data_IF_976398986529
#
_entry.id   IF_976398986529
#
_cell.length_a   1.000
_cell.length_b   1.000
_cell.length_c   1.000
_cell.angle_alpha   90.00
_cell.angle_beta   90.00
_cell.angle_gamma   90.00
#
_symmetry.space_group_name_H-M   'P 1'
#
loop_
_entity.id
_entity.type
_entity.pdbx_description
1 polymer ?
#
# COMPACT_ATOMS: atom_id res chain seq x y z
N UNK A 1 -11.61 25.26 -10.24
CA UNK A 1 -11.19 24.12 -9.28
C UNK A 1 -12.05 24.28 -7.53
N UNK A 2 -12.28 23.54 -6.83
CA UNK A 2 -12.50 23.76 -5.33
C UNK A 2 -10.68 24.04 -4.63
N UNK A 3 -11.02 25.06 -4.17
CA UNK A 3 -9.67 25.95 -2.85
C UNK A 3 -8.87 24.72 -2.53
N UNK A 4 -7.81 23.95 -2.54
CA UNK A 4 -7.25 23.43 -2.24
C UNK A 4 -6.67 23.27 -0.59
N UNK A 5 -6.84 24.61 -0.09
CA UNK A 5 -6.59 25.14 0.66
C UNK A 5 -8.03 24.47 1.78
N UNK A 6 -9.18 24.63 0.98
CA UNK A 6 -10.61 24.63 2.38
C UNK A 6 -10.94 22.59 1.78
N UNK A 7 -10.05 21.76 1.38
CA UNK A 7 -10.28 20.81 1.53
C UNK A 7 -10.51 20.49 2.46
N UNK A 8 -11.06 19.23 3.47
CA UNK A 8 -10.53 18.56 4.84
C UNK A 8 -9.74 17.83 4.20
N UNK A 9 -8.63 17.48 5.22
CA UNK A 9 -7.21 16.49 5.24
C UNK A 9 -7.25 16.21 6.65
N UNK A 10 -6.41 14.35 6.71
CA UNK A 10 -6.56 14.06 7.51
C UNK A 10 -4.84 14.10 7.92
N UNK A 11 -4.15 13.91 9.00
CA UNK A 11 -2.98 14.36 9.73
C UNK A 11 -1.77 13.09 8.94
N UNK A 12 -0.72 12.75 8.46
CA UNK A 12 -0.01 11.81 8.16
C UNK A 12 0.31 10.98 9.18
N UNK A 13 0.29 9.58 8.56
CA UNK A 13 0.93 7.97 9.65
C UNK A 13 2.44 8.85 10.07
N UNK A 14 2.53 8.32 11.51
CA UNK A 14 3.94 8.84 12.44
C UNK A 14 5.01 8.30 11.92
N UNK A 15 5.14 8.17 10.75
CA UNK A 15 6.46 7.28 10.36
C UNK A 15 7.36 8.33 9.45
N UNK A 16 8.30 8.11 9.65
CA UNK A 16 9.43 8.75 9.18
C UNK A 16 10.73 7.91 8.51
N UNK A 17 11.12 7.53 7.91
CA UNK A 17 12.35 6.79 7.34
C UNK A 17 13.14 7.06 8.03
N UNK A 18 14.28 6.02 8.78
CA UNK A 18 15.43 5.90 9.87
C UNK A 18 15.86 7.03 8.82
N UNK A 19 16.45 7.04 7.87
CA UNK A 19 17.51 7.64 7.16
C UNK A 19 17.25 9.40 7.38
N UNK A 20 16.22 9.51 7.10
CA UNK A 20 15.52 11.25 7.66
C UNK A 20 15.74 11.69 8.84
N UNK A 21 15.71 10.62 9.52
CA UNK A 21 15.61 11.35 11.52
C UNK A 21 17.14 12.23 11.18
N UNK A 22 17.81 11.48 10.76
CA UNK A 22 18.96 11.91 11.46
C UNK A 22 19.33 13.49 10.47
N UNK A 23 19.03 13.59 9.28
CA UNK A 23 18.59 14.92 8.60
C UNK A 23 18.57 16.16 9.41
N UNK A 24 19.16 17.20 9.36
CA UNK A 24 19.57 18.34 10.07
C UNK A 24 19.63 19.40 8.55
N UNK A 25 18.84 20.40 9.24
CA UNK A 25 19.41 22.17 8.01
C UNK A 25 20.39 22.49 8.90
N UNK A 26 21.65 23.23 8.17
CA UNK A 26 22.33 23.91 8.86
C UNK A 26 21.85 25.76 8.32
N UNK A 27 21.68 26.40 10.13
CA UNK A 27 21.29 27.79 9.34
C UNK A 27 22.34 28.49 8.69
N UNK A 28 22.39 29.56 7.75
CA UNK A 28 23.03 29.95 6.97
C UNK A 28 23.83 31.42 8.19
N UNK A 29 23.12 31.51 9.13
CA UNK A 29 23.97 32.76 9.70
C UNK A 29 24.75 32.04 11.23
N UNK A 30 24.09 31.62 12.09
CA UNK A 30 25.31 30.85 13.29
C UNK A 30 25.73 29.20 13.17
N UNK A 31 25.50 28.79 11.65
CA UNK A 31 25.86 27.41 11.47
C UNK A 31 24.84 26.32 12.55
N UNK A 32 24.13 26.86 13.93
CA UNK A 32 23.47 25.76 14.42
C UNK A 32 22.47 24.49 13.21
N UNK A 33 22.66 23.35 13.64
CA UNK A 33 21.82 22.23 13.07
C UNK A 33 20.64 22.55 13.79
N UNK A 34 19.75 22.24 12.77
CA UNK A 34 17.90 22.51 13.35
C UNK A 34 17.47 21.04 12.82
N UNK A 35 16.95 20.27 13.56
CA UNK A 35 15.97 19.23 13.49
C UNK A 35 14.88 19.39 12.05
N UNK A 36 14.22 18.44 11.12
CA UNK A 36 13.69 18.64 10.49
C UNK A 36 12.22 18.40 10.88
N UNK A 37 11.41 18.94 10.84
CA UNK A 37 10.22 18.32 11.64
C UNK A 37 9.31 17.74 10.25
N UNK A 38 9.77 16.55 10.25
CA UNK A 38 9.50 16.23 9.03
C UNK A 38 7.80 16.04 8.41
N UNK A 39 7.32 15.89 9.86
CA UNK A 39 5.44 15.46 9.88
C UNK A 39 4.73 16.26 10.20
N UNK A 40 5.64 17.66 10.82
CA UNK A 40 4.79 18.84 10.70
C UNK A 40 4.32 19.40 9.46
N UNK A 41 2.95 19.68 9.64
CA UNK A 41 2.26 20.56 8.49
C UNK A 41 3.00 22.21 8.06
N UNK A 42 2.81 22.21 6.63
CA UNK A 42 3.10 22.87 5.95
C UNK A 42 2.03 23.96 5.86
N UNK A 43 1.84 25.14 5.54
CA UNK A 43 0.69 25.94 4.78
C UNK A 43 -0.13 25.64 4.04
N UNK A 44 0.88 25.33 3.03
CA UNK A 44 0.41 24.65 1.99
C UNK A 44 1.18 23.60 0.99
N UNK A 45 0.86 22.75 0.21
CA UNK A 45 1.42 21.49 -0.44
C UNK A 45 2.53 22.03 -1.39
N UNK A 46 3.82 21.87 -0.89
CA UNK A 46 4.92 22.08 -1.53
C UNK A 46 4.77 21.38 -3.32
N UNK A 47 4.06 21.14 -3.60
CA UNK A 47 4.01 20.77 -5.16
C UNK A 47 3.62 21.28 -6.31
N UNK A 48 4.03 21.13 -7.37
CA UNK A 48 3.48 21.71 -8.53
C UNK A 48 2.03 21.06 -8.83
N UNK A 49 1.17 22.54 -8.62
CA UNK A 49 -0.12 22.30 -8.82
C UNK A 49 -0.84 23.18 -10.45
N UNK A 50 -1.14 22.06 -10.86
CA UNK A 50 -1.54 22.49 -12.41
C UNK A 50 -2.48 23.46 -12.32
N UNK A 51 -1.72 24.58 -13.43
CA UNK A 51 -2.94 25.81 -13.52
C UNK A 51 -3.82 25.49 -14.00
N UNK A 52 -5.25 26.27 -13.22
CA UNK A 52 -6.45 26.24 -14.04
C UNK A 52 -6.86 26.87 -15.96
N UNK A 53 -5.30 27.73 -15.68
CA UNK A 53 -5.64 28.57 -16.55
C UNK A 53 -4.22 29.21 -17.37
N UNK A 54 -3.38 27.76 -17.50
CA UNK A 54 -2.17 27.70 -18.14
C UNK A 54 -1.27 29.21 -17.40
N UNK A 55 -1.49 29.83 -16.49
CA UNK A 55 -0.60 31.02 -15.95
C UNK A 55 -0.08 30.68 -14.03
N UNK A 56 0.31 29.61 -14.25
CA UNK A 56 0.90 29.12 -12.95
C UNK A 56 2.69 29.44 -13.47
N UNK A 57 3.08 29.60 -11.73
CA UNK A 57 4.14 29.72 -11.70
C UNK A 57 5.26 28.66 -11.05
N UNK A 58 6.03 28.28 -11.34
CA UNK A 58 6.62 27.18 -10.45
C UNK A 58 7.46 27.48 -9.54
N UNK A 59 7.00 27.24 -8.05
CA UNK A 59 7.26 28.16 -7.02
C UNK A 59 8.53 26.25 -6.60
N UNK A 60 10.02 26.71 -6.04
CA UNK A 60 11.12 26.15 -5.97
C UNK A 60 10.65 25.02 -4.39
N UNK A 61 10.77 23.90 -4.32
CA UNK A 61 10.40 23.13 -3.29
C UNK A 61 11.39 23.44 -2.43
N UNK A 62 11.25 24.69 -1.51
CA UNK A 62 12.26 24.17 -0.61
C UNK A 62 11.07 23.87 0.40
N UNK A 63 11.96 23.38 1.93
CA UNK A 63 11.41 23.19 3.68
C UNK A 63 11.59 23.84 3.60
N UNK A 64 11.01 25.54 4.23
CA UNK A 64 11.18 26.26 5.23
C UNK A 64 11.06 25.54 6.78
N UNK A 65 12.49 26.29 8.07
CA UNK A 65 12.80 25.93 8.71
C UNK A 65 12.98 27.06 9.56
N UNK A 66 12.55 27.51 11.00
CA UNK A 66 13.45 28.13 11.89
C UNK A 66 14.92 27.86 12.64
N UNK A 67 15.69 28.76 13.14
CA UNK A 67 16.64 27.65 13.51
C UNK A 67 16.46 27.95 15.53
N UNK A 68 17.13 26.64 14.87
CA UNK A 68 16.77 26.16 16.59
C UNK A 68 17.46 26.38 17.38
N UNK A 69 18.43 27.71 17.24
CA UNK A 69 19.03 28.86 17.91
C UNK A 69 18.37 29.80 18.82
N UNK A 70 18.28 29.77 20.02
CA UNK A 70 17.42 30.98 21.00
C UNK A 70 17.77 32.02 20.33
N UNK A 71 18.77 32.76 19.96
CA UNK A 71 19.37 33.58 19.92
C UNK A 71 19.48 34.05 18.58
N UNK A 72 19.81 32.98 17.29
CA UNK A 72 19.13 33.76 16.32
C UNK A 72 17.81 33.65 15.41
N UNK A 73 16.94 32.73 16.24
CA UNK A 73 15.89 32.94 15.48
C UNK A 73 15.38 32.61 14.19
N UNK A 74 16.72 32.33 13.06
CA UNK A 74 16.30 32.98 11.98
C UNK A 74 15.83 32.26 10.93
N UNK A 75 14.76 32.45 10.04
CA UNK A 75 14.04 31.70 9.13
C UNK A 75 14.82 31.22 7.78
N UNK A 76 14.91 29.92 7.28
CA UNK A 76 16.04 29.48 6.58
C UNK A 76 15.18 28.20 5.33
N UNK A 77 15.81 27.88 4.42
CA UNK A 77 14.96 26.81 3.64
C UNK A 77 16.03 25.65 3.34
N UNK A 78 15.36 24.54 3.09
CA UNK A 78 16.51 23.88 2.71
C UNK A 78 15.86 23.38 1.40
N UNK A 79 16.79 23.48 0.70
CA UNK A 79 16.12 22.86 -1.39
C UNK A 79 16.01 21.06 -1.21
N UNK A 80 14.59 20.48 -1.50
CA UNK A 80 14.28 19.80 -1.68
C UNK A 80 15.01 18.92 -3.17
N UNK A 81 15.77 17.53 -3.07
CA UNK A 81 16.20 17.03 -4.52
C UNK A 81 15.19 17.49 -4.91
N UNK A 82 15.89 17.27 -6.38
CA UNK A 82 15.24 17.94 -8.33
C UNK A 82 15.64 16.10 -8.44
N UNK A 83 15.00 15.53 -8.77
CA UNK A 83 15.55 14.07 -9.36
C UNK A 83 14.72 13.99 -10.94
N UNK A 84 15.32 12.95 -11.93
CA UNK A 84 14.69 13.21 -13.25
C UNK A 84 13.51 12.43 -13.38
N UNK A 85 12.64 12.26 -14.42
CA UNK A 85 11.10 11.71 -14.28
C UNK A 85 11.47 10.86 -15.42
N UNK A 86 12.39 9.71 -15.36
CA UNK A 86 12.58 9.19 -16.53
C UNK A 86 11.35 8.64 -17.09
N UNK A 87 10.73 8.19 -16.03
CA UNK A 87 9.23 7.13 -16.78
C UNK A 87 8.41 7.23 -15.27
N UNK A 88 6.81 7.20 -15.74
CA UNK A 88 6.03 6.55 -14.74
C UNK A 88 5.63 5.24 -15.38
N UNK A 89 5.08 4.78 -13.99
CA UNK A 89 4.43 3.44 -13.50
C UNK A 89 3.48 3.76 -12.43
N UNK A 90 2.32 2.78 -12.94
CA UNK A 90 1.14 2.64 -12.99
C UNK A 90 1.00 1.38 -11.89
N UNK A 91 0.60 1.70 -10.47
CA UNK A 91 0.94 0.49 -9.57
C UNK A 91 -0.80 0.07 -8.94
N UNK A 92 -1.37 -0.90 -9.28
CA UNK A 92 -2.60 -1.55 -8.96
C UNK A 92 -2.68 -1.91 -7.48
N UNK A 93 -3.72 -1.37 -6.61
CA UNK A 93 -3.56 -2.32 -5.18
C UNK A 93 -4.87 -2.82 -4.85
N UNK A 94 -4.57 -3.52 -3.93
CA UNK A 94 -6.06 -4.13 -3.38
C UNK A 94 -5.66 -4.20 -1.72
N UNK A 95 -6.52 -4.44 -0.71
CA UNK A 95 -6.17 -4.77 0.60
C UNK A 95 -6.94 -6.35 0.88
N UNK A 96 -6.21 -6.53 2.47
CA UNK A 96 -7.35 -8.06 2.89
C UNK A 96 -7.02 -7.56 4.28
N UNK A 97 -7.95 -8.04 5.15
CA UNK A 97 -8.09 -7.95 6.62
C UNK A 97 -8.37 -9.33 7.10
N UNK A 98 -7.91 -10.15 8.38
CA UNK A 98 -8.36 -11.16 8.84
C UNK A 98 -8.65 -10.44 10.19
N UNK A 99 -9.41 -10.66 10.94
CA UNK A 99 -9.93 -10.77 12.45
C UNK A 99 -9.66 -11.59 12.92
N UNK A 100 -9.25 -12.35 13.89
CA UNK A 100 -8.74 -13.26 15.03
C UNK A 100 -9.19 -13.45 16.43
N UNK A 101 -10.48 -13.67 16.61
CA UNK A 101 -11.03 -13.16 17.66
C UNK A 101 -10.85 -14.26 19.03
N UNK A 102 -9.66 -15.18 18.52
CA UNK A 102 -9.29 -15.78 20.20
C UNK A 102 -8.02 -16.47 19.27
N UNK A 103 -7.12 -15.61 19.19
CA UNK A 103 -5.64 -16.10 19.16
C UNK A 103 -5.40 -17.36 20.16
N UNK A 104 -4.03 -18.47 19.96
CA UNK A 104 -3.51 -19.25 20.76
C UNK A 104 -3.22 -18.35 21.72
N UNK A 105 -3.26 -18.64 22.72
CA UNK A 105 -2.39 -17.58 24.43
C UNK A 105 -1.21 -17.46 24.19
N UNK A 106 -0.28 -18.14 23.73
CA UNK A 106 1.11 -17.99 23.54
C UNK A 106 1.21 -16.82 22.53
N UNK A 107 0.30 -16.45 21.63
CA UNK A 107 0.57 -15.50 20.62
C UNK A 107 -0.18 -14.32 21.26
N UNK A 108 -1.30 -14.09 21.96
CA UNK A 108 -1.83 -13.07 22.15
C UNK A 108 -3.35 -13.61 23.26
N UNK A 109 -3.53 -12.86 24.39
CA UNK A 109 -4.37 -12.70 25.23
C UNK A 109 -5.79 -12.50 24.35
N UNK A 110 -5.31 -10.94 23.71
CA UNK A 110 -6.72 -10.58 23.26
C UNK A 110 -6.75 -10.67 21.49
N UNK A 111 -7.97 -10.54 20.91
CA UNK A 111 -8.21 -10.22 19.45
C UNK A 111 -7.43 -9.50 18.64
N UNK A 112 -7.04 -10.47 17.44
CA UNK A 112 -5.81 -9.28 16.28
C UNK A 112 -6.44 -8.62 15.18
N UNK A 113 -6.29 -8.00 14.73
CA UNK A 113 -6.76 -7.16 13.44
C UNK A 113 -4.93 -7.63 12.89
N UNK A 114 -4.84 -8.72 11.55
CA UNK A 114 -3.87 -7.99 10.69
C UNK A 114 -4.56 -7.26 9.39
N UNK A 115 -4.02 -6.13 8.85
CA UNK A 115 -4.59 -5.62 7.83
C UNK A 115 -3.58 -5.56 6.89
N UNK A 116 -3.63 -5.29 4.96
CA UNK A 116 -2.17 -5.25 4.48
C UNK A 116 -3.01 -4.82 3.32
N UNK A 117 -1.95 -3.75 2.40
CA UNK A 117 -2.37 -3.10 1.56
C UNK A 117 -1.40 -3.77 0.56
N UNK A 118 -1.47 -4.42 -0.79
CA UNK A 118 -0.57 -5.01 -1.76
C UNK A 118 -0.99 -3.71 -3.20
N UNK A 119 0.72 -2.97 -3.27
CA UNK A 119 0.63 -2.64 -4.71
C UNK A 119 1.53 -3.63 -5.69
N UNK A 120 0.75 -3.61 -6.83
CA UNK A 120 1.50 -4.96 -7.80
C UNK A 120 1.76 -3.52 -9.04
N UNK A 121 3.12 -3.62 -10.05
CA UNK A 121 3.13 -2.89 -10.85
C UNK A 121 3.90 -3.54 -12.19
N UNK A 122 3.34 -4.05 -13.02
CA UNK A 122 3.70 -4.50 -14.69
C UNK A 122 4.69 -4.06 -15.43
N UNK A 123 5.46 -4.23 -16.12
CA UNK A 123 6.38 -3.68 -17.31
C UNK A 123 4.94 -3.79 -18.85
N UNK A 124 4.90 -2.65 -19.22
CA UNK A 124 4.31 -2.99 -20.78
C UNK A 124 4.39 -4.32 -21.42
N UNK A 125 5.90 -4.48 -21.62
CA UNK A 125 6.30 -5.60 -22.75
C UNK A 125 5.58 -6.58 -21.74
N UNK A 126 5.27 -7.27 -20.37
CA UNK A 126 4.47 -8.66 -20.14
C UNK A 126 3.03 -7.93 -19.84
N UNK A 127 2.12 -7.02 -20.60
CA UNK A 127 0.93 -6.77 -20.09
C UNK A 127 -0.11 -7.90 -20.85
N UNK A 128 0.47 -8.07 -22.49
CA UNK A 128 -0.47 -8.94 -23.00
C UNK A 128 -0.55 -10.59 -22.42
N UNK A 129 0.80 -11.33 -22.56
CA UNK A 129 1.25 -12.08 -21.95
C UNK A 129 0.46 -12.73 -20.52
N UNK A 130 0.17 -11.85 -19.72
CA UNK A 130 -0.02 -11.94 -18.45
C UNK A 130 -1.13 -11.49 -18.48
N UNK A 131 -2.12 -10.88 -18.74
CA UNK A 131 -3.59 -11.05 -19.24
C UNK A 131 -4.30 -12.12 -19.50
N UNK A 132 -3.30 -12.35 -20.61
CA UNK A 132 -4.11 -13.84 -21.45
C UNK A 132 -3.84 -15.38 -20.67
N UNK A 133 -2.54 -14.95 -19.75
CA UNK A 133 -2.45 -16.17 -19.00
C UNK A 133 -3.68 -15.78 -17.51
N UNK A 134 -4.07 -15.03 -17.16
CA UNK A 134 -4.87 -15.01 -15.95
C UNK A 134 -6.41 -15.08 -16.87
N UNK A 135 -6.19 -14.89 -18.19
CA UNK A 135 -8.29 -14.84 -18.61
C UNK A 135 -8.38 -16.53 -18.84
N UNK A 136 -7.08 -17.01 -19.31
CA UNK A 136 -7.36 -18.17 -19.68
C UNK A 136 -7.88 -19.27 -18.40
N UNK A 137 -7.05 -18.67 -17.23
CA UNK A 137 -7.26 -19.48 -15.69
C UNK A 137 -8.40 -19.24 -15.37
N UNK A 138 -9.16 -18.12 -15.58
CA UNK A 138 -10.48 -17.85 -15.19
C UNK A 138 -11.83 -18.19 -16.16
N UNK A 139 -10.93 -18.44 -16.96
CA UNK A 139 -11.65 -19.50 -18.02
C UNK A 139 -12.21 -20.62 -17.42
N UNK A 140 -10.75 -21.47 -17.14
CA UNK A 140 -11.08 -22.76 -16.44
C UNK A 140 -12.00 -22.91 -15.57
N UNK A 141 -11.85 -22.02 -14.79
CA UNK A 141 -12.91 -22.28 -13.71
C UNK A 141 -14.37 -21.80 -13.55
N UNK A 142 -14.65 -21.20 -15.00
CA UNK A 142 -16.19 -20.18 -15.32
C UNK A 142 -15.89 -20.10 -16.98
N UNK A 143 -16.20 -21.16 -17.43
CA UNK A 143 -16.14 -20.95 -18.96
C UNK A 143 -16.98 -21.20 -19.69
N UNK A 144 -18.33 -20.77 -19.31
CA UNK A 144 -19.86 -20.22 -20.07
C UNK A 144 -19.81 -19.08 -19.78
N UNK A 145 -18.65 -18.39 -19.08
CA UNK A 145 -18.97 -16.69 -18.62
C UNK A 145 -17.51 -15.96 -19.53
N UNK A 146 -17.54 -14.65 -19.91
CA UNK A 146 -16.28 -13.91 -20.69
C UNK A 146 -15.54 -13.66 -19.30
N UNK A 147 -14.20 -14.04 -19.32
CA UNK A 147 -13.84 -13.32 -18.27
C UNK A 147 -13.48 -12.46 -17.68
N UNK A 148 -13.48 -11.19 -19.27
CA UNK A 148 -13.39 -10.02 -18.58
C UNK A 148 -14.82 -9.32 -17.92
N UNK A 149 -16.20 -10.31 -18.05
CA UNK A 149 -17.31 -9.70 -17.57
C UNK A 149 -17.58 -9.88 -15.78
N UNK A 150 -16.56 -10.58 -15.57
CA UNK A 150 -16.86 -10.83 -13.74
C UNK A 150 -15.05 -10.67 -12.94
N UNK A 151 -14.96 -10.32 -11.83
CA UNK A 151 -13.89 -10.42 -11.02
C UNK A 151 -13.29 -11.57 -10.60
N UNK A 152 -12.28 -11.94 -10.29
CA UNK A 152 -11.65 -12.67 -9.69
C UNK A 152 -11.25 -12.35 -8.29
N UNK A 153 -12.53 -12.49 -7.47
CA UNK A 153 -12.45 -12.49 -6.10
C UNK A 153 -11.69 -13.39 -5.19
N UNK A 154 -11.00 -13.51 -4.88
CA UNK A 154 -10.05 -14.76 -4.36
C UNK A 154 -10.83 -15.39 -3.14
N UNK A 155 -10.93 -14.68 -2.47
CA UNK A 155 -12.08 -14.95 -1.22
C UNK A 155 -13.26 -15.62 -1.49
N UNK A 156 -14.33 -15.10 -2.72
CA UNK A 156 -15.11 -15.94 -2.95
C UNK A 156 -15.17 -16.87 -3.14
N UNK A 157 -13.84 -17.28 -4.25
CA UNK A 157 -13.45 -18.61 -4.66
C UNK A 157 -12.81 -19.30 -3.32
N UNK A 158 -12.66 -19.13 -2.53
CA UNK A 158 -11.56 -19.74 -1.41
C UNK A 158 -13.46 -20.11 -0.85
N UNK A 159 -14.41 -19.63 -0.20
CA UNK A 159 -15.24 -19.72 0.30
C UNK A 159 -16.43 -20.43 -0.47
N UNK A 160 -16.40 -20.08 -2.19
CA UNK A 160 -17.22 -21.12 -2.38
C UNK A 160 -17.66 -22.24 -2.47
N UNK A 161 -18.85 -22.99 -1.97
CA UNK A 161 -19.49 -24.02 -1.94
C UNK A 161 -19.57 -24.77 -3.25
N UNK A 162 -19.59 -26.27 -2.95
CA UNK A 162 -19.42 -26.82 -4.14
C UNK A 162 -20.86 -27.02 -5.32
N UNK A 163 -21.68 -26.66 -3.59
CA UNK A 163 -23.08 -26.47 -4.29
C UNK A 163 -23.36 -25.49 -5.24
N UNK A 164 -22.79 -24.22 -4.90
CA UNK A 164 -23.27 -23.39 -5.54
C UNK A 164 -23.17 -22.94 -7.05
N UNK A 165 -22.63 -23.88 -7.93
CA UNK A 165 -22.13 -23.52 -9.27
C UNK A 165 -21.42 -22.88 -10.06
N UNK A 166 -20.85 -21.90 -8.84
CA UNK A 166 -20.40 -20.43 -10.00
C UNK A 166 -19.24 -21.02 -9.90
N UNK A 167 -18.51 -21.95 -9.37
CA UNK A 167 -17.03 -21.96 -9.88
C UNK A 167 -16.96 -23.27 -10.19
N UNK A 168 -16.52 -23.84 -10.96
CA UNK A 168 -16.21 -25.25 -11.68
C UNK A 168 -14.83 -26.49 -10.56
N UNK A 169 -14.51 -25.61 -8.99
CA UNK A 169 -13.90 -26.31 -8.11
C UNK A 169 -14.65 -26.82 -7.05
N UNK A 170 -14.78 -28.07 -7.48
CA UNK A 170 -15.69 -28.88 -6.58
C UNK A 170 -14.92 -29.47 -5.03
N UNK A 171 -13.68 -29.10 -5.29
CA UNK A 171 -13.47 -29.51 -3.42
C UNK A 171 -11.73 -28.63 -3.35
N UNK A 172 -11.17 -28.81 -1.91
CA UNK A 172 -10.14 -27.53 -1.40
C UNK A 172 -9.00 -28.57 -2.10
N UNK A 173 -8.65 -29.39 -2.53
CA UNK A 173 -6.98 -29.53 -3.32
C UNK A 173 -7.47 -28.84 -5.04
N UNK A 174 -8.59 -28.64 -5.53
CA UNK A 174 -9.15 -28.08 -6.65
C UNK A 174 -8.58 -26.53 -6.42
N UNK A 175 -9.18 -26.11 -5.56
CA UNK A 175 -9.11 -24.66 -5.25
C UNK A 175 -7.62 -24.55 -4.32
N UNK A 176 -6.58 -25.45 -3.86
CA UNK A 176 -5.38 -25.01 -4.05
C UNK A 176 -4.60 -25.09 -5.29
N UNK A 177 -4.82 -26.35 -6.44
CA UNK A 177 -4.11 -26.38 -7.16
C UNK A 177 -4.36 -24.99 -8.41
N UNK A 178 -5.41 -24.36 -8.30
CA UNK A 178 -6.25 -23.27 -8.96
C UNK A 178 -5.32 -21.99 -8.11
N UNK A 179 -4.64 -21.78 -6.81
CA UNK A 179 -4.06 -20.85 -6.55
C UNK A 179 -2.75 -21.45 -6.97
N UNK A 180 -2.21 -22.23 -6.85
CA UNK A 180 -0.95 -22.37 -7.26
C UNK A 180 -0.33 -22.53 -8.93
N UNK A 181 -1.31 -22.36 -9.43
CA UNK A 181 -1.50 -22.03 -11.51
C UNK A 181 -1.79 -20.38 -11.67
N UNK A 182 -2.22 -19.90 -10.67
CA UNK A 182 -2.42 -18.36 -10.35
C UNK A 182 -1.11 -17.61 -9.71
N UNK A 183 -0.55 -18.46 -8.57
CA UNK A 183 0.81 -17.84 -8.39
C UNK A 183 1.68 -18.21 -8.87
N UNK A 184 1.66 -19.35 -10.10
CA UNK A 184 3.22 -19.60 -11.05
C UNK A 184 2.87 -18.59 -11.80
N UNK A 185 1.86 -18.13 -12.51
CA UNK A 185 1.75 -16.92 -12.88
C UNK A 185 2.30 -15.66 -13.27
N UNK A 186 2.12 -15.14 -11.69
CA UNK A 186 3.07 -14.34 -11.37
C UNK A 186 4.17 -14.18 -10.93
N UNK A 187 4.50 -15.46 -10.33
CA UNK A 187 6.28 -16.13 -10.41
C UNK A 187 7.02 -15.50 -11.73
N UNK A 188 6.17 -16.58 -12.78
CA UNK A 188 6.60 -15.88 -14.04
C UNK A 188 6.63 -15.13 -14.90
N UNK A 189 6.04 -14.00 -13.98
CA UNK A 189 6.05 -12.29 -14.29
C UNK A 189 7.15 -11.98 -14.00
N UNK A 190 8.14 -12.55 -13.12
CA UNK A 190 8.70 -11.18 -12.15
C UNK A 190 10.24 -11.82 -13.15
N UNK A 191 11.30 -10.75 -13.37
CA UNK A 191 11.23 -9.73 -12.51
C UNK A 191 10.45 -8.57 -13.17
N UNK A 192 9.46 -8.70 -13.99
CA UNK A 192 8.77 -7.16 -14.76
C UNK A 192 7.49 -6.97 -13.98
N UNK A 193 7.45 -7.93 -13.17
CA UNK A 193 6.28 -7.80 -12.08
C UNK A 193 6.92 -7.50 -11.12
N UNK A 194 6.78 -6.25 -10.42
CA UNK A 194 6.78 -5.40 -9.03
C UNK A 194 5.92 -5.46 -8.12
N UNK A 195 6.18 -6.29 -6.96
CA UNK A 195 5.05 -6.14 -5.84
C UNK A 195 4.89 -5.49 -4.22
N UNK A 196 5.10 -4.76 -3.81
CA UNK A 196 4.58 -3.90 -2.43
C UNK A 196 3.49 -4.78 -1.75
N UNK A 197 3.86 -4.96 0.11
CA UNK A 197 2.66 -5.69 0.45
C UNK A 197 3.39 -5.11 2.30
N UNK A 198 2.62 -4.20 2.16
CA UNK A 198 2.67 -3.00 3.81
C UNK A 198 1.40 -3.71 4.39
N UNK A 199 1.78 -4.47 5.48
CA UNK A 199 1.20 -4.99 6.73
C UNK A 199 1.44 -4.53 8.19
N UNK A 200 0.42 -4.74 8.87
CA UNK A 200 0.45 -4.47 10.01
C UNK A 200 -0.61 -5.55 10.92
N UNK A 201 -0.25 -5.60 12.15
CA UNK A 201 -1.05 -6.68 12.94
C UNK A 201 -1.04 -5.39 14.17
N UNK A 202 -2.47 -5.11 14.96
CA UNK A 202 -3.10 -4.40 16.18
C UNK A 202 -3.98 -5.51 16.83
N UNK A 203 -3.54 -5.61 18.17
CA UNK A 203 -4.12 -6.07 19.41
C UNK A 203 -5.97 -5.04 19.60
N UNK A 204 -6.92 -5.99 19.22
CA UNK A 204 -8.04 -4.94 19.15
C UNK A 204 -8.87 -5.04 20.38
N UNK A 205 -9.27 -3.92 21.12
CA UNK A 205 -9.71 -3.82 22.00
C UNK A 205 -11.56 -4.56 22.45
N UNK A 206 -11.53 -5.39 23.52
CA UNK A 206 -13.39 -5.23 23.86
C UNK A 206 -14.34 -4.03 23.36
N UNK A 207 -13.84 -2.70 23.80
CA UNK A 207 -14.60 -2.04 24.01
C UNK A 207 -14.87 -1.64 22.54
N UNK A 208 -16.24 -1.66 21.35
CA UNK A 208 -16.66 -1.56 20.33
C UNK A 208 -16.33 0.22 19.48
N UNK A 209 -16.52 0.74 20.61
CA UNK A 209 -16.34 2.53 19.71
C UNK A 209 -14.46 2.25 19.48
N UNK A 210 -13.84 2.08 20.28
CA UNK A 210 -11.80 1.59 20.60
C UNK A 210 -11.89 0.97 19.40
N UNK A 211 -12.55 -0.20 19.57
CA UNK A 211 -12.15 -0.96 17.91
C UNK A 211 -12.19 -0.59 16.55
N UNK A 212 -13.56 0.48 16.78
CA UNK A 212 -14.01 0.53 15.36
C UNK A 212 -12.82 1.80 14.87
N UNK A 213 -12.64 2.69 15.82
CA UNK A 213 -11.17 3.45 15.81
C UNK A 213 -9.92 3.09 15.10
N UNK A 214 -9.47 2.06 16.38
CA UNK A 214 -7.94 1.84 15.64
C UNK A 214 -7.99 0.75 14.44
N UNK A 215 -9.20 -0.32 14.40
CA UNK A 215 -9.82 -0.59 12.82
C UNK A 215 -9.59 0.19 11.73
N UNK A 216 -10.25 1.56 11.46
CA UNK A 216 -10.52 2.68 10.69
C UNK A 216 -8.87 3.37 10.44
N UNK A 217 -8.28 3.24 12.44
CA UNK A 217 -6.61 3.97 12.02
C UNK A 217 -5.46 3.35 11.72
N UNK A 218 -5.25 1.48 11.52
CA UNK A 218 -5.05 0.88 11.17
C UNK A 218 -5.16 0.93 9.00
N UNK A 219 -6.34 0.76 9.03
CA UNK A 219 -6.79 1.02 6.99
C UNK A 219 -6.11 2.41 6.77
N UNK A 220 -6.46 3.15 7.14
CA UNK A 220 -5.48 5.06 7.12
C UNK A 220 -4.35 4.99 7.22
N UNK A 221 -3.94 4.19 7.57
CA UNK A 221 -1.94 4.16 8.43
C UNK A 221 -1.55 3.36 7.36
N UNK A 222 -1.79 1.60 7.15
CA UNK A 222 -1.23 1.17 6.41
C UNK A 222 -1.35 1.29 4.12
N UNK A 223 -2.62 2.53 4.54
CA UNK A 223 -2.99 3.01 3.27
C UNK A 223 -2.04 4.26 2.90
N UNK A 224 -1.41 4.96 3.51
CA UNK A 224 -0.66 6.08 4.00
C UNK A 224 0.62 5.29 3.73
N UNK A 225 1.16 4.59 4.03
CA UNK A 225 2.33 3.43 4.29
C UNK A 225 2.89 3.18 2.91
N UNK A 226 1.55 2.93 2.36
CA UNK A 226 1.67 2.36 0.67
C UNK A 226 1.87 3.14 -0.02
N UNK A 227 2.02 4.16 0.20
CA UNK A 227 1.70 5.77 -0.85
C UNK A 227 3.54 6.15 -0.43
N UNK A 228 3.90 6.31 0.58
CA UNK A 228 5.13 6.81 0.95
C UNK A 228 6.12 6.05 0.55
N UNK A 229 5.93 4.41 0.92
CA UNK A 229 7.06 3.44 0.50
C UNK A 229 7.04 3.57 -0.71
N UNK A 230 5.74 3.48 -1.47
CA UNK A 230 6.06 3.16 -3.02
C UNK A 230 6.77 4.23 -3.85
N UNK A 231 6.41 5.61 -3.39
CA UNK A 231 6.52 6.97 -3.65
C UNK A 231 8.35 6.98 -3.57
N UNK A 232 8.97 6.57 -2.75
CA UNK A 232 10.55 6.33 -2.65
C UNK A 232 11.08 5.46 -3.13
N UNK A 233 10.07 4.71 -3.21
CA UNK A 233 10.80 3.19 -4.14
C UNK A 233 10.91 3.82 -5.38
N UNK A 234 10.02 4.38 -6.28
CA UNK A 234 10.02 4.67 -7.37
C UNK A 234 10.95 5.97 -7.55
N UNK A 235 11.36 7.19 -6.69
CA UNK A 235 11.81 8.35 -6.63
C UNK A 235 13.48 8.30 -6.61
N UNK A 236 14.10 7.27 -5.78
CA UNK A 236 15.06 6.96 -5.46
C UNK A 236 16.01 6.32 -6.98
N UNK A 237 15.07 5.53 -8.13
CA UNK A 237 14.86 5.41 -9.26
C UNK A 237 14.56 5.93 -10.20
N UNK A 238 14.53 7.65 -9.90
CA UNK A 238 14.08 8.69 -10.86
C UNK A 238 12.26 8.32 -11.39
N UNK A 239 11.81 7.30 -11.02
CA UNK A 239 10.46 7.07 -11.54
C UNK A 239 9.71 7.65 -11.02
N UNK A 240 8.38 8.40 -11.79
CA UNK A 240 7.28 8.25 -11.20
C UNK A 240 6.03 7.16 -11.06
N UNK A 241 4.92 7.62 -10.17
CA UNK A 241 3.80 6.45 -9.70
C UNK A 241 2.82 7.25 -9.54
N UNK A 242 1.91 6.54 -10.34
CA UNK A 242 0.09 6.70 -10.10
C UNK A 242 -0.29 5.65 -9.65
N UNK A 243 -1.46 5.68 -8.76
CA UNK A 243 -2.01 4.79 -7.79
C UNK A 243 -3.39 4.60 -8.35
N UNK A 244 -4.13 3.10 -8.46
CA UNK A 244 -5.02 2.48 -8.94
C UNK A 244 -5.12 1.57 -7.98
N UNK A 245 -6.70 1.85 -7.00
CA UNK A 245 -7.51 1.23 -6.14
C UNK A 245 -8.38 0.40 -6.38
N UNK A 246 -8.96 -0.45 -5.82
CA UNK A 246 -10.39 -0.80 -5.97
C UNK A 246 -11.64 0.46 -5.52
N UNK A 247 -12.84 -0.02 -5.63
CA UNK A 247 -13.39 1.21 -4.96
C UNK A 247 -14.71 0.27 -4.13
N UNK A 248 -13.91 0.41 -2.47
CA UNK A 248 -15.37 -0.38 -1.48
C UNK A 248 -16.84 -0.62 -2.04
N UNK A 249 -17.01 0.66 -2.50
CA UNK A 249 -18.65 0.31 -3.56
C UNK A 249 -18.96 0.62 -4.71
N UNK A 250 -19.84 -0.70 -5.41
CA UNK A 250 -19.81 -0.30 -6.70
C UNK A 250 -20.13 1.38 -7.25
N UNK A 251 -19.81 1.45 -7.84
CA UNK A 251 -20.44 2.85 -8.36
C UNK A 251 -20.33 3.04 -9.64
N UNK A 252 -21.49 2.17 -10.07
CA UNK A 252 -22.21 2.16 -11.33
C UNK A 252 -22.90 2.93 -11.81
N UNK A 253 -23.11 4.22 -10.63
CA UNK A 253 -23.68 5.60 -11.01
C UNK A 253 -22.54 7.11 -10.87
N UNK A 254 -21.03 6.61 -11.18
CA UNK A 254 -20.27 7.39 -11.08
C UNK A 254 -19.15 7.17 -9.90
N UNK A 255 -18.26 8.14 -10.09
CA UNK A 255 -16.56 8.11 -9.70
C UNK A 255 -17.13 8.76 -7.87
N UNK A 256 -17.73 8.11 -7.12
CA UNK A 256 -17.41 7.98 -5.76
C UNK A 256 -15.84 8.18 -5.44
N UNK A 257 -15.36 8.87 -5.28
CA UNK A 257 -13.66 8.72 -4.39
C UNK A 257 -13.74 8.48 -3.02
N UNK A 258 -13.01 7.46 -2.61
CA UNK A 258 -12.75 7.23 -1.11
C UNK A 258 -13.03 8.15 -0.33
N UNK A 259 -13.42 9.23 -0.04
CA UNK A 259 -13.25 10.67 0.96
C UNK A 259 -11.95 10.74 1.65
N UNK A 260 -12.11 9.86 2.63
CA UNK A 260 -11.38 9.75 3.61
C UNK A 260 -9.68 9.05 3.13
N UNK A 261 -9.81 8.41 1.67
CA UNK A 261 -8.10 8.12 1.27
C UNK A 261 -7.67 9.51 0.60
N UNK A 262 -9.00 10.10 0.00
CA UNK A 262 -8.63 11.50 -0.86
C UNK A 262 -7.55 12.45 0.28
N UNK A 263 -8.64 12.63 1.63
CA UNK A 263 -8.27 13.33 2.61
C UNK A 263 -6.88 12.98 3.13
N UNK A 264 -6.82 11.35 3.29
CA UNK A 264 -5.07 10.78 3.98
C UNK A 264 -4.18 11.43 3.01
N UNK A 265 -4.36 11.56 1.90
CA UNK A 265 -3.57 11.41 0.75
C UNK A 265 -3.02 12.59 0.72
N UNK A 266 -4.04 14.10 0.54
CA UNK A 266 -3.65 15.35 0.75
C UNK A 266 -3.29 15.52 1.97
N UNK A 267 -3.42 15.54 2.97
CA UNK A 267 -3.04 15.23 4.35
C UNK A 267 -1.51 14.39 4.29
N UNK A 268 -0.95 13.93 3.55
CA UNK A 268 0.39 13.12 2.83
C UNK A 268 1.12 14.80 2.21
N UNK A 269 0.34 15.47 1.11
CA UNK A 269 0.64 16.01 0.20
C UNK A 269 1.35 17.91 1.38
N UNK A 270 0.55 17.93 2.82
CA UNK A 270 0.82 19.07 3.14
C UNK A 270 2.19 18.46 4.29
N UNK A 271 2.71 17.83 4.05
CA UNK A 271 4.35 17.41 4.99
C UNK A 271 5.33 17.51 4.41
N UNK A 272 6.42 18.27 5.26
CA UNK A 272 7.59 18.22 4.17
C UNK A 272 8.06 16.88 3.91
N UNK A 273 7.84 15.88 4.87
CA UNK A 273 8.44 14.07 4.58
C UNK A 273 7.86 13.85 2.81
N UNK A 274 6.67 14.38 2.86
CA UNK A 274 5.77 13.70 1.17
C UNK A 274 6.78 14.61 -0.16
N UNK A 275 6.89 16.21 0.71
CA UNK A 275 7.30 17.18 -0.67
C UNK A 275 8.87 16.49 -1.24
N UNK A 276 9.83 16.03 0.43
CA UNK A 276 11.13 15.18 0.00
C UNK A 276 10.99 14.38 -0.63
N UNK A 277 10.30 13.60 -0.29
CA UNK A 277 10.27 11.95 -0.94
C UNK A 277 9.69 12.09 -2.29
N UNK A 278 8.78 13.25 -3.09
CA UNK A 278 8.24 13.56 -4.33
C UNK A 278 9.61 14.31 -5.01
N UNK A 279 10.61 14.38 -4.66
CA UNK A 279 12.06 14.79 -5.12
C UNK A 279 11.91 15.87 -6.37
N UNK A 280 11.05 16.65 -6.13
CA UNK A 280 10.87 17.78 -7.02
C UNK A 280 9.25 17.23 -8.06
N UNK A 281 8.88 15.76 -8.24
CA UNK A 281 8.19 15.20 -9.25
C UNK A 281 6.47 15.82 -8.59
N UNK A 282 5.87 15.87 -9.90
CA UNK A 282 4.53 16.19 -9.91
C UNK A 282 3.60 14.86 -9.55
N UNK A 283 2.82 14.34 -8.23
CA UNK A 283 2.64 13.41 -7.54
C UNK A 283 0.83 13.36 -7.75
N UNK A 284 0.33 12.60 -8.90
CA UNK A 284 -0.78 12.68 -9.04
C UNK A 284 -1.85 11.77 -7.69
N UNK A 285 -2.87 12.39 -7.22
CA UNK A 285 -4.39 11.66 -6.44
C UNK A 285 -4.45 10.35 -6.77
N UNK A 286 -4.35 9.21 -5.96
CA UNK A 286 -4.72 7.97 -6.17
C UNK A 286 -6.12 7.69 -6.61
N UNK A 287 -6.41 7.04 -7.85
CA UNK A 287 -7.40 7.15 -8.47
C UNK A 287 -8.64 5.93 -8.00
N UNK A 288 -9.38 6.07 -7.61
CA UNK A 288 -10.38 4.89 -7.25
C UNK A 288 -11.38 4.19 -8.26
N UNK A 289 -11.29 2.76 -8.82
CA UNK A 289 -12.34 2.81 -10.11
C UNK A 289 -13.04 1.16 -9.43
N UNK A 290 -13.55 0.60 -10.56
CA UNK A 290 -14.90 -0.24 -10.42
C UNK A 290 -13.64 -1.41 -9.87
N UNK A 291 -13.93 -2.51 -8.73
CA UNK A 291 -13.44 -3.95 -8.29
C UNK A 291 -13.01 -4.39 -9.91
N UNK A 292 -12.22 -4.70 -9.48
CA UNK A 292 -11.65 -5.83 -10.52
C UNK A 292 -11.23 -5.36 -12.29
N UNK A 293 -11.53 -3.81 -12.48
CA UNK A 293 -11.88 -3.49 -13.93
C UNK A 293 -10.60 -3.52 -14.45
N UNK A 294 -9.39 -3.94 -13.78
CA UNK A 294 -7.75 -4.03 -14.35
C UNK A 294 -7.71 -6.00 -13.69
N UNK A 295 -7.10 -6.95 -14.71
CA UNK A 295 -6.61 -7.89 -13.83
C UNK A 295 -5.97 -7.67 -13.03
N UNK A 296 -4.52 -6.64 -12.86
CA UNK A 296 -3.25 -6.39 -11.85
C UNK A 296 -4.52 -6.22 -10.45
N UNK A 297 -5.69 -5.41 -10.41
CA UNK A 297 -6.23 -5.29 -9.31
C UNK A 297 -6.74 -7.17 -8.48
N UNK A 298 -7.23 -7.71 -9.82
CA UNK A 298 -7.54 -9.34 -9.50
C UNK A 298 -5.77 -9.69 -8.82
N UNK A 299 -4.68 -9.11 -9.63
CA UNK A 299 -3.65 -9.73 -8.81
C UNK A 299 -3.11 -9.48 -7.70
N UNK A 300 -3.23 -7.74 -7.52
CA UNK A 300 -3.56 -7.86 -5.97
C UNK A 300 -4.45 -8.38 -5.04
N UNK A 301 -5.26 -8.59 -5.06
CA UNK A 301 -6.45 -9.19 -4.37
C UNK A 301 -5.80 -10.49 -3.72
N UNK A 302 -5.65 -11.36 -4.91
CA UNK A 302 -4.91 -12.93 -4.28
C UNK A 302 -3.50 -12.53 -3.87
N UNK A 303 -2.70 -11.86 -3.90
CA UNK A 303 -1.84 -11.43 -3.11
C UNK A 303 -1.92 -10.70 -1.77
N UNK A 304 -2.64 -9.95 -1.51
CA UNK A 304 -3.05 -9.85 -0.56
C UNK A 304 -3.83 -10.75 0.68
N UNK A 305 -4.38 -11.09 -0.28
CA UNK A 305 -5.44 -12.99 0.51
C UNK A 305 -4.22 -13.66 1.04
N UNK A 306 -3.02 -13.83 0.07
CA UNK A 306 -2.29 -14.88 0.09
C UNK A 306 -1.32 -14.78 1.51
N UNK A 307 -1.28 -13.15 1.38
CA UNK A 307 -0.25 -12.78 2.33
C UNK A 307 -1.05 -12.81 3.85
N UNK A 308 -2.51 -12.22 3.85
CA UNK A 308 -3.73 -12.40 4.61
C UNK A 308 -3.65 -14.04 5.58
N UNK A 309 -3.69 -14.47 4.72
CA UNK A 309 -3.69 -16.24 4.81
C UNK A 309 -2.44 -16.77 5.34
N UNK A 310 -1.38 -16.17 5.33
CA UNK A 310 0.22 -16.92 6.01
C UNK A 310 -0.24 -16.37 7.04
N UNK A 311 -0.72 -14.97 7.40
CA UNK A 311 -0.49 -14.70 9.15
C UNK A 311 -1.56 -15.89 9.97
N UNK A 312 -2.66 -15.21 9.38
CA UNK A 312 -3.95 -16.25 10.09
C UNK A 312 -3.67 -17.53 9.89
N UNK A 313 -2.70 -18.32 9.12
CA UNK A 313 -2.97 -19.85 9.02
C UNK A 313 -0.96 -20.03 10.73
N UNK A 314 -0.13 -19.21 10.30
CA UNK A 314 1.09 -19.10 11.15
C UNK A 314 0.36 -18.90 12.43
N UNK A 315 -0.73 -17.84 12.58
CA UNK A 315 -1.18 -17.60 14.17
C UNK A 315 -2.00 -18.88 15.05
N UNK A 316 -2.34 -19.67 14.22
CA UNK A 316 -2.70 -20.68 14.77
C UNK A 316 -2.12 -22.22 14.50
N UNK A 317 -1.38 -21.65 13.89
CA UNK A 317 0.38 -22.85 14.50
C UNK A 317 -0.31 -23.86 13.00
N UNK A 318 -0.81 -23.60 12.02
CA UNK A 318 -1.04 -24.18 10.71
C UNK A 318 -0.27 -23.69 9.80
N UNK A 319 0.04 -24.63 8.45
CA UNK A 319 1.02 -23.84 7.61
C UNK A 319 -0.01 -23.62 6.28
N UNK A 320 -0.22 -22.60 5.62
CA UNK A 320 -0.63 -22.11 5.04
C UNK A 320 -0.57 -23.17 3.60
N UNK A 321 -2.32 -23.31 2.82
CA UNK A 321 -2.11 -24.64 1.85
C UNK A 321 -1.57 -23.68 0.44
N UNK A 322 -1.23 -22.68 1.04
CA UNK A 322 -1.14 -21.64 -0.61
C UNK A 322 0.21 -20.87 -0.48
N UNK A 323 1.41 -20.80 0.28
CA UNK A 323 1.62 -19.90 1.20
C UNK A 323 2.33 -18.60 -0.16
N UNK A 324 2.28 -17.42 0.42
CA UNK A 324 2.92 -16.43 -0.61
C UNK A 324 4.22 -16.17 -0.77
N UNK A 325 4.97 -17.24 -0.72
CA UNK A 325 6.62 -17.61 -0.73
C UNK A 325 6.33 -18.51 -2.18
N UNK A 326 5.11 -18.89 -2.78
CA UNK A 326 5.18 -19.62 -4.00
C UNK A 326 5.19 -18.42 -4.97
N UNK A 327 4.64 -16.92 -4.94
CA UNK A 327 4.33 -15.94 -5.17
C UNK A 327 5.90 -14.95 -6.18
N UNK A 328 7.07 -15.96 -5.35
CA UNK A 328 8.46 -15.44 -5.81
C UNK A 328 9.11 -14.19 -4.95
N UNK A 329 9.85 -13.54 -5.26
CA UNK A 329 10.04 -12.07 -4.81
C UNK A 329 9.48 -11.24 -4.41
N UNK A 330 9.12 -10.30 -3.60
CA UNK A 330 8.41 -9.17 -3.40
C UNK A 330 9.16 -8.20 -2.11
N UNK A 331 8.61 -6.98 -2.58
CA UNK A 331 9.25 -6.16 -1.37
C UNK A 331 7.96 -6.31 -0.18
N UNK A 332 8.82 -5.98 0.99
CA UNK A 332 7.28 -6.24 2.37
C UNK A 332 7.99 -5.62 3.41
N UNK A 333 6.96 -4.72 3.75
CA UNK A 333 7.02 -3.83 4.82
C UNK A 333 6.07 -4.06 6.03
N UNK A 334 6.09 -4.58 7.68
CA UNK A 334 5.70 -4.52 8.18
C UNK A 334 5.94 -3.55 9.72
N UNK A 335 4.82 -3.38 10.49
CA UNK A 335 5.00 -2.76 11.26
C UNK A 335 5.19 -3.68 12.41
N UNK A 336 6.09 -3.25 13.55
CA UNK A 336 6.63 -4.43 14.79
C UNK A 336 6.23 -3.64 15.91
N UNK A 337 5.89 -4.77 16.87
CA UNK A 337 4.82 -4.97 18.15
C UNK A 337 5.30 -3.25 18.69
N UNK A 338 6.87 -2.87 18.58
CA UNK A 338 6.73 -1.54 19.30
C UNK A 338 6.39 -0.03 18.26
N UNK A 339 5.88 -0.55 17.36
CA UNK A 339 5.62 0.73 16.40
C UNK A 339 6.27 0.76 15.71
N UNK A 340 7.61 0.28 15.65
CA UNK A 340 8.79 0.48 14.05
C UNK A 340 8.53 -0.19 13.14
N UNK A 341 8.71 0.36 12.12
CA UNK A 341 8.52 -0.10 10.71
C UNK A 341 9.67 -0.85 10.02
N UNK A 342 9.98 -2.30 9.58
CA UNK A 342 10.74 -2.47 8.95
C UNK A 342 10.52 -3.21 7.92
N UNK A 343 11.25 -3.47 6.49
CA UNK A 343 11.03 -3.49 4.96
C UNK A 343 11.95 -4.48 4.83
N UNK A 344 11.77 -5.58 4.09
CA UNK A 344 12.63 -6.15 3.38
C UNK A 344 11.98 -6.85 1.94
N UNK A 345 13.61 -7.55 0.94
CA UNK A 345 12.93 -7.61 -0.60
C UNK A 345 12.85 -9.04 0.36
N UNK A 346 11.62 -9.88 -0.06
CA UNK A 346 11.63 -11.93 0.76
C UNK A 346 11.00 -12.17 -0.75
N UNK A 347 10.81 -13.63 -0.38
CA UNK A 347 10.13 -14.94 -0.80
C UNK A 347 9.14 -14.97 0.20
N UNK A 348 7.83 -14.43 -0.48
CA UNK A 348 6.86 -14.54 0.79
C UNK A 348 6.81 -13.97 2.52
N UNK A 349 5.15 -13.24 3.19
CA UNK A 349 5.60 -12.89 3.96
C UNK A 349 6.79 -12.69 4.85
N UNK A 350 7.71 -12.33 6.01
CA UNK A 350 8.61 -12.46 6.82
C UNK A 350 8.08 -12.22 7.68
N UNK A 351 7.00 -13.60 8.56
CA UNK A 351 6.53 -13.84 9.30
C UNK A 351 7.73 -13.46 10.75
N UNK A 352 8.64 -14.06 10.73
CA UNK A 352 9.11 -14.31 11.67
C UNK A 352 9.60 -12.81 12.33
N UNK A 353 9.92 -12.22 11.34
CA UNK A 353 11.01 -10.56 10.96
C UNK A 353 9.89 -9.89 11.56
N UNK A 354 8.38 -9.90 11.18
CA UNK A 354 7.71 -8.67 11.79
C UNK A 354 6.70 -9.08 12.94
N UNK A 355 6.42 -10.52 12.92
CA UNK A 355 5.52 -10.77 14.01
C UNK A 355 6.22 -11.81 14.72
N UNK A 356 7.46 -12.15 14.97
CA UNK A 356 7.94 -13.25 16.05
C UNK A 356 7.08 -14.29 16.03
N UNK A 357 6.21 -15.02 14.12
CA UNK A 357 5.59 -15.85 14.35
C UNK A 357 6.60 -16.78 13.63
N UNK A 358 7.15 -17.96 13.88
CA UNK A 358 7.67 -19.40 12.81
C UNK A 358 6.13 -20.00 12.34
N UNK A 359 6.83 -20.01 11.17
CA UNK A 359 5.83 -21.24 9.90
C UNK A 359 6.14 -22.85 10.42
N UNK A 360 4.66 -23.50 10.58
CA UNK A 360 5.03 -25.09 11.37
C UNK A 360 6.02 -25.84 10.35
N UNK A 361 6.90 -26.43 10.83
CA UNK A 361 7.71 -27.35 10.39
C UNK A 361 6.60 -28.70 9.37
N UNK A 362 7.21 -28.65 8.38
CA UNK A 362 6.44 -30.25 7.93
C UNK A 362 7.07 -31.71 8.21
#
# INVERSE_FOLDING_TARGET
>A
MKDIRKRPHRAAPGLVPKELLRMKGACPICKKETEIPWLEKMEFPKQPVKSDHGLGHWVPVDIPLTCSSEDCKHDFSIKVPILPDKNRWVLYGDEAARYISHPPTEHSSEPLNFYCVTLVALHKRRHDRVRKQIFNLKKEIRPTEDPDSWVHHFTEIWDSKPESDTFRLQNKPAKIEHAKKFAKIIRDAKPELTTFNISGCILVPSDPKERKKLLKHQKESAFSESILTTLREFRIREKSVDWIFDNIQDTTSGSKTEGWASERFLGLQYTRLFSWMSAGTTVIEPSFVRPGSHFLLEVADFISYCVARDFERAIIGQRSEFPSSLLGQGFYQGTLGNGDVESMWNAGLPLKQFYGLEVAKS
#
